data_IF_850145207110
#
_entry.id   IF_850145207110
#
_cell.length_a   1.000
_cell.length_b   1.000
_cell.length_c   1.000
_cell.angle_alpha   90.00
_cell.angle_beta   90.00
_cell.angle_gamma   90.00
#
_symmetry.space_group_name_H-M   'P 1'
#
loop_
_entity.id
_entity.type
_entity.pdbx_description
1 polymer ?
#
# COMPACT_ATOMS: atom_id res chain seq x y z
N UNK A 1 -5.69 11.34 3.32
CA UNK A 1 -4.16 10.40 3.89
C UNK A 1 -4.85 9.90 5.35
N UNK A 2 -4.86 8.72 5.45
CA UNK A 2 -5.19 8.26 6.63
C UNK A 2 -4.66 8.97 8.21
N UNK A 3 -3.00 9.58 7.87
CA UNK A 3 -2.53 10.62 8.77
C UNK A 3 -3.49 11.59 8.71
N UNK A 4 -4.46 12.06 8.23
CA UNK A 4 -5.62 13.15 8.59
C UNK A 4 -6.22 12.83 9.59
N UNK A 5 -6.78 11.89 9.44
CA UNK A 5 -7.96 11.10 10.66
C UNK A 5 -6.82 10.29 11.68
N UNK A 6 -6.83 11.57 12.72
CA UNK A 6 -6.23 11.40 13.80
C UNK A 6 -6.61 10.55 14.63
N UNK A 7 -7.86 9.85 14.78
CA UNK A 7 -8.61 8.76 15.31
C UNK A 7 -7.80 7.44 14.90
N UNK A 8 -7.90 6.87 13.76
CA UNK A 8 -7.33 6.00 12.69
C UNK A 8 -6.13 5.48 13.21
N UNK A 9 -5.15 7.27 12.53
CA UNK A 9 -4.09 6.91 13.44
C UNK A 9 -3.51 6.74 14.65
N UNK A 10 -3.94 7.12 15.58
CA UNK A 10 -3.50 6.88 17.22
C UNK A 10 -3.75 5.54 17.17
N UNK A 11 -5.16 4.75 16.95
CA UNK A 11 -5.89 3.19 16.63
C UNK A 11 -4.61 2.32 16.25
N UNK A 12 -4.00 2.61 14.62
CA UNK A 12 -2.64 1.79 14.49
C UNK A 12 -1.49 1.82 15.33
N UNK A 13 -0.89 3.43 16.02
CA UNK A 13 0.08 3.39 16.68
C UNK A 13 -0.34 2.90 18.01
N UNK A 14 -1.44 2.74 18.37
CA UNK A 14 -1.26 1.71 19.34
C UNK A 14 -0.81 0.28 19.49
N UNK A 15 -1.27 0.13 18.31
CA UNK A 15 -1.23 -1.65 17.89
C UNK A 15 0.87 -1.65 18.06
N UNK A 16 1.29 -0.57 18.22
CA UNK A 16 2.89 -0.96 18.47
C UNK A 16 3.31 -1.78 19.92
N UNK A 17 1.87 -1.52 21.13
CA UNK A 17 1.84 -2.20 22.37
C UNK A 17 1.84 -3.42 22.24
N UNK A 18 0.91 -4.08 21.25
CA UNK A 18 0.35 -5.72 20.83
C UNK A 18 1.93 -6.04 20.22
N UNK A 19 2.77 -5.39 20.06
CA UNK A 19 3.83 -5.79 19.55
C UNK A 19 4.28 -5.68 17.85
N UNK A 20 3.20 -4.82 17.30
CA UNK A 20 3.86 -4.34 15.90
C UNK A 20 4.88 -2.99 16.00
N UNK A 21 5.41 -2.92 14.70
CA UNK A 21 5.81 -1.97 14.46
C UNK A 21 5.49 -1.10 13.62
N UNK A 22 5.40 0.37 13.93
CA UNK A 22 4.83 1.43 12.63
C UNK A 22 6.14 2.47 12.34
N UNK A 23 6.08 2.31 11.24
CA UNK A 23 7.37 2.97 10.87
C UNK A 23 6.34 3.98 9.64
N UNK A 24 6.91 5.59 10.11
CA UNK A 24 6.17 6.89 8.90
C UNK A 24 7.59 6.99 7.91
N UNK A 25 6.81 7.02 6.81
CA UNK A 25 7.42 7.18 5.20
C UNK A 25 6.46 8.32 4.37
N UNK A 26 7.22 9.03 4.22
CA UNK A 26 7.09 9.84 2.96
C UNK A 26 6.95 9.44 1.44
N UNK A 27 5.84 8.73 0.93
CA UNK A 27 5.35 8.36 -0.16
C UNK A 27 5.25 9.08 -1.47
N UNK A 28 5.67 9.02 -2.74
CA UNK A 28 5.02 9.41 -3.87
C UNK A 28 4.14 9.11 -4.34
N UNK A 29 3.46 7.62 -3.38
CA UNK A 29 2.37 7.16 -3.94
C UNK A 29 1.11 7.50 -3.47
N UNK A 30 -0.50 7.31 -3.74
CA UNK A 30 -1.62 7.37 -3.39
C UNK A 30 -1.79 6.44 -2.44
N UNK A 31 -1.07 5.55 -1.89
CA UNK A 31 -1.25 4.93 -0.76
C UNK A 31 -0.85 5.26 0.98
N UNK A 32 -1.98 4.85 1.91
CA UNK A 32 -2.07 5.21 2.91
C UNK A 32 -1.04 4.18 4.19
N UNK A 33 -0.94 3.38 3.72
CA UNK A 33 -0.35 2.27 4.55
C UNK A 33 0.42 0.92 3.79
N UNK A 34 1.92 0.63 4.04
CA UNK A 34 2.27 -0.68 3.58
C UNK A 34 1.92 -1.42 4.61
N UNK A 35 1.10 -2.74 3.99
CA UNK A 35 1.15 -4.06 5.28
C UNK A 35 1.97 -4.86 5.28
N UNK A 36 2.62 -4.86 4.12
CA UNK A 36 3.72 -5.50 4.24
C UNK A 36 4.82 -5.68 2.34
N UNK A 37 5.63 -5.78 2.37
CA UNK A 37 6.82 -5.82 1.51
C UNK A 37 5.79 -6.06 -0.26
N UNK A 38 4.69 -6.83 -0.06
CA UNK A 38 3.60 -7.13 -1.58
C UNK A 38 2.11 -6.56 -1.40
N UNK A 39 2.20 -5.92 -0.09
CA UNK A 39 0.56 -5.70 0.09
C UNK A 39 0.76 -4.39 0.55
N UNK A 40 -0.34 -3.19 -0.65
CA UNK A 40 -0.47 -1.99 0.10
C UNK A 40 -2.40 -1.78 0.11
N UNK A 41 -2.29 -0.88 1.19
CA UNK A 41 -3.62 -0.08 1.39
C UNK A 41 -3.87 1.91 0.87
N UNK A 42 -5.05 1.78 -0.03
CA UNK A 42 -5.33 3.19 0.06
C UNK A 42 -6.75 3.61 0.35
N UNK A 43 -7.26 4.44 1.58
CA UNK A 43 -8.42 4.74 1.56
C UNK A 43 -8.75 5.74 1.19
N UNK A 44 -10.35 5.82 0.46
CA UNK A 44 -10.56 6.79 -0.29
C UNK A 44 -12.16 7.45 0.39
N UNK A 45 -12.23 8.07 0.47
CA UNK A 45 -13.62 8.79 0.76
C UNK A 45 -14.03 10.15 -0.15
N UNK A 46 -15.08 10.48 -0.30
CA UNK A 46 -16.12 11.13 -1.25
C UNK A 46 -15.22 12.58 -1.66
N UNK A 47 -14.46 12.91 -0.53
CA UNK A 47 -13.35 13.91 -0.17
C UNK A 47 -12.01 14.18 -0.74
N UNK A 48 -11.48 12.97 -1.00
CA UNK A 48 -9.92 12.63 -1.22
C UNK A 48 -10.05 11.49 -2.75
N UNK A 49 -11.29 11.33 -2.87
CA UNK A 49 -11.10 10.65 -3.89
C UNK A 49 -10.68 11.13 -5.35
N UNK A 50 -11.14 12.36 -5.85
CA UNK A 50 -10.59 12.95 -6.72
C UNK A 50 -9.02 13.54 -6.75
N UNK A 51 -8.83 13.66 -5.19
CA UNK A 51 -7.21 14.38 -5.00
C UNK A 51 -6.49 13.55 -5.17
N UNK A 52 -6.62 12.45 -4.92
CA UNK A 52 -5.52 11.20 -5.08
C UNK A 52 -5.53 10.23 -6.31
N UNK A 53 -6.82 10.64 -7.28
CA UNK A 53 -6.76 9.76 -8.20
C UNK A 53 -6.25 10.72 -9.65
N UNK A 54 -6.58 12.04 -9.15
CA UNK A 54 -5.87 12.92 -10.24
C UNK A 54 -4.11 13.56 -9.83
N UNK A 55 -3.22 12.90 -10.89
CA UNK A 55 -2.03 14.11 -10.82
C UNK A 55 -2.48 15.27 -10.82
N UNK A 56 -2.27 15.78 -10.31
CA UNK A 56 -2.22 17.72 -10.22
C UNK A 56 -2.73 17.81 -11.28
N UNK A 57 -4.13 18.52 -10.89
CA UNK A 57 -5.13 19.89 -11.55
C UNK A 57 -6.28 19.33 -12.35
N UNK A 58 -6.94 18.46 -12.26
CA UNK A 58 -8.16 18.81 -12.69
C UNK A 58 -9.25 18.88 -11.84
N UNK A 59 -10.46 19.65 -12.02
CA UNK A 59 -11.86 19.31 -10.97
C UNK A 59 -12.56 18.37 -11.70
N UNK A 60 -12.51 17.11 -11.76
CA UNK A 60 -13.30 15.99 -12.03
C UNK A 60 -14.44 15.78 -10.74
N UNK A 61 -15.43 16.48 -10.85
CA UNK A 61 -16.50 16.53 -10.19
C UNK A 61 -17.22 15.05 -9.94
N UNK A 62 -17.14 14.39 -11.05
CA UNK A 62 -17.45 12.95 -11.41
C UNK A 62 -16.83 11.96 -10.81
N UNK A 63 -17.41 11.03 -10.03
CA UNK A 63 -17.11 10.10 -9.64
C UNK A 63 -16.65 8.20 -10.45
N UNK A 64 -17.34 8.56 -11.76
CA UNK A 64 -17.05 7.60 -12.46
C UNK A 64 -15.84 7.82 -12.91
N UNK A 65 -14.91 8.66 -13.69
CA UNK A 65 -14.09 9.71 -13.93
C UNK A 65 -12.79 8.92 -12.57
N UNK A 66 -13.25 9.36 -11.59
CA UNK A 66 -12.01 9.10 -10.16
C UNK A 66 -12.43 7.64 -10.50
N UNK A 67 -12.80 6.21 -10.59
CA UNK A 67 -12.76 5.60 -10.63
C UNK A 67 -12.16 4.51 -11.85
N UNK A 68 -12.69 5.45 -13.07
CA UNK A 68 -11.30 5.09 -13.93
C UNK A 68 -10.32 5.56 -13.52
N UNK A 69 -9.96 6.86 -13.27
CA UNK A 69 -8.49 6.88 -13.13
C UNK A 69 -7.78 5.68 -11.93
N UNK A 70 -8.63 5.80 -10.85
CA UNK A 70 -7.91 4.94 -10.09
C UNK A 70 -7.67 3.36 -10.76
N UNK A 71 -8.27 3.12 -11.75
CA UNK A 71 -8.51 1.86 -12.36
C UNK A 71 -7.13 1.66 -13.27
N UNK A 72 -7.32 3.17 -14.16
CA UNK A 72 -5.97 3.33 -15.02
C UNK A 72 -4.61 3.73 -14.58
N UNK A 73 -4.61 4.39 -13.78
CA UNK A 73 -3.45 5.36 -12.94
C UNK A 73 -2.88 5.24 -11.56
N UNK A 74 -4.16 4.86 -11.13
CA UNK A 74 -3.70 4.59 -9.58
C UNK A 74 -2.88 2.91 -9.30
N UNK A 75 -3.76 1.75 -9.86
CA UNK A 75 -3.50 0.95 -9.93
C UNK A 75 -1.91 0.39 -10.60
N UNK A 76 -1.86 0.83 -11.91
CA UNK A 76 -0.74 0.73 -12.43
C UNK A 76 0.58 0.86 -11.88
N UNK A 77 0.43 2.03 -11.21
CA UNK A 77 1.64 2.85 -10.43
C UNK A 77 1.92 2.12 -9.13
N UNK A 78 0.96 1.49 -8.32
CA UNK A 78 1.16 0.41 -7.70
C UNK A 78 1.88 -0.95 -7.86
N UNK A 79 1.14 -1.28 -9.19
CA UNK A 79 1.38 -2.44 -9.73
C UNK A 79 3.16 -2.24 -9.76
N UNK A 80 3.91 -1.70 -9.34
CA UNK A 80 5.30 -1.71 -9.91
C UNK A 80 5.83 -2.27 -8.44
N UNK A 81 5.73 -2.17 -7.64
CA UNK A 81 6.01 -2.08 -6.46
C UNK A 81 5.05 -2.96 -5.29
N UNK A 82 3.61 -3.68 -6.26
CA UNK A 82 2.80 -4.32 -4.84
C UNK A 82 1.95 -4.98 -6.21
N UNK A 83 2.20 -6.32 -5.24
CA UNK A 83 1.35 -7.49 -5.84
C UNK A 83 0.17 -7.45 -4.98
N UNK A 84 -0.19 -7.09 -4.50
CA UNK A 84 -1.75 -6.98 -3.66
C UNK A 84 -2.00 -5.65 -3.22
N UNK A 85 -3.33 -5.32 -3.56
CA UNK A 85 -3.95 -4.14 -3.26
C UNK A 85 -5.22 -3.71 -2.39
N UNK A 86 -5.07 -3.17 -1.18
CA UNK A 86 -6.43 -3.39 -0.46
C UNK A 86 -7.38 -1.72 -0.45
N UNK A 87 -8.14 -1.57 -1.28
CA UNK A 87 -8.90 -0.60 -1.31
C UNK A 87 -10.07 -0.24 -0.41
N UNK A 88 -9.92 0.65 0.53
CA UNK A 88 -10.99 0.95 1.23
C UNK A 88 -11.73 1.89 0.92
N UNK A 89 -13.13 2.31 0.71
CA UNK A 89 -14.41 3.51 0.41
C UNK A 89 -15.12 3.36 1.39
N UNK A 90 -15.08 4.83 1.81
CA UNK A 90 -15.63 5.29 2.79
C UNK A 90 -16.70 6.33 2.59
N UNK A 91 -17.95 6.22 2.67
CA UNK A 91 -18.85 7.32 2.41
C UNK A 91 -20.26 7.03 2.54
N UNK A 92 -21.28 7.56 1.98
CA UNK A 92 -22.82 7.67 2.51
C UNK A 92 -23.38 6.52 0.96
N UNK A 93 -23.99 6.14 1.17
CA UNK A 93 -24.55 4.82 0.07
C UNK A 93 -24.77 5.24 -1.05
N UNK A 94 -25.34 6.40 -1.28
CA UNK A 94 -25.02 6.69 -2.84
C UNK A 94 -23.63 6.84 -3.61
N UNK A 95 -22.46 7.22 -2.41
CA UNK A 95 -21.12 7.08 -3.15
C UNK A 95 -20.68 6.07 -3.17
N UNK A 96 -20.97 4.72 -2.22
CA UNK A 96 -20.67 3.58 -1.88
C UNK A 96 -21.46 2.91 -3.32
N UNK A 97 -22.56 2.97 -3.51
CA UNK A 97 -23.92 2.33 -4.73
C UNK A 97 -22.21 2.04 -5.90
N UNK A 98 -22.53 3.46 -6.26
CA UNK A 98 -21.50 3.67 -7.61
C UNK A 98 -20.28 3.16 -7.46
N UNK A 99 -19.63 3.12 -6.56
CA UNK A 99 -18.33 2.37 -6.24
C UNK A 99 -18.31 0.79 -7.02
N UNK A 100 -19.53 -0.01 -6.14
CA UNK A 100 -19.70 -1.17 -5.94
C UNK A 100 -20.45 -1.60 -7.86
N UNK A 101 -20.81 -0.40 -8.15
CA UNK A 101 -21.63 -0.42 -9.77
C UNK A 101 -20.27 -0.60 -10.40
N UNK A 102 -19.18 -0.09 -10.25
CA UNK A 102 -18.07 0.60 -11.39
C UNK A 102 -17.00 -0.67 -10.64
N UNK A 103 -16.84 -1.86 -9.83
CA UNK A 103 -16.29 -2.10 -9.39
C UNK A 103 -15.33 -3.46 -9.94
N UNK A 104 -16.42 -4.09 -10.91
CA UNK A 104 -15.69 -4.76 -12.12
C UNK A 104 -14.84 -4.59 -13.15
N UNK A 105 -14.62 -2.59 -13.10
CA UNK A 105 -13.43 -2.17 -14.06
C UNK A 105 -12.56 -1.89 -13.15
N UNK A 106 -12.85 -2.24 -11.55
CA UNK A 106 -11.42 -1.91 -10.78
C UNK A 106 -10.97 -3.89 -10.48
N UNK A 107 -11.71 -4.64 -10.73
CA UNK A 107 -10.52 -5.71 -11.11
C UNK A 107 -10.58 -6.29 -11.48
N UNK A 108 -10.95 -6.27 -13.00
CA UNK A 108 -10.85 -6.42 -14.44
C UNK A 108 -9.28 -5.83 -14.28
N UNK A 109 -8.84 -4.45 -14.03
CA UNK A 109 -7.88 -3.66 -14.48
C UNK A 109 -6.87 -4.30 -13.26
N UNK A 110 -7.17 -4.52 -12.17
CA UNK A 110 -6.32 -5.60 -11.17
C UNK A 110 -5.43 -6.75 -11.54
N UNK A 111 -6.58 -7.58 -12.18
CA UNK A 111 -6.06 -8.92 -12.79
C UNK A 111 -5.20 -9.17 -14.25
N UNK A 112 -5.34 -7.46 -14.40
CA UNK A 112 -4.96 -7.44 -16.00
C UNK A 112 -3.36 -7.03 -15.73
N UNK A 113 -2.83 -6.49 -14.23
CA UNK A 113 -1.39 -6.11 -13.86
C UNK A 113 -1.07 -7.31 -13.03
N UNK A 114 -1.56 -8.35 -12.70
CA UNK A 114 -1.47 -9.68 -12.22
C UNK A 114 -1.13 -9.19 -10.41
N UNK A 115 -2.34 -7.77 -10.32
CA UNK A 115 -2.30 -7.65 -8.83
C UNK A 115 -3.45 -8.53 -8.16
N UNK A 116 -3.45 -9.08 -6.95
CA UNK A 116 -4.60 -9.51 -5.94
C UNK A 116 -5.31 -7.82 -5.22
N UNK A 117 -6.57 -8.00 -5.72
CA UNK A 117 -7.36 -6.27 -5.02
C UNK A 117 -8.69 -6.99 -4.07
N UNK A 118 -8.18 -6.13 -3.08
CA UNK A 118 -9.83 -6.42 -2.18
C UNK A 118 -10.42 -5.30 -1.95
N UNK A 119 -11.71 -5.12 -2.20
CA UNK A 119 -12.49 -4.04 -1.80
C UNK A 119 -13.90 -4.18 -0.89
N UNK A 120 -13.07 -3.11 -0.01
CA UNK A 120 -14.15 -3.02 1.09
C UNK A 120 -14.56 -1.73 1.02
N UNK A 121 -16.12 -1.71 1.22
CA UNK A 121 -17.08 -0.18 1.68
C UNK A 121 -17.33 -0.33 3.30
N UNK A 122 -17.57 0.76 3.26
CA UNK A 122 -17.73 1.01 5.05
C UNK A 122 -18.44 2.56 4.90
N UNK A 123 -19.48 2.84 5.88
CA UNK A 123 -20.23 3.68 5.72
C UNK A 123 -20.03 4.69 6.92
N UNK A 124 -19.57 4.27 7.91
CA UNK A 124 -18.56 5.04 9.10
C UNK A 124 -17.02 4.94 9.20
N UNK A 125 -16.43 6.20 9.91
CA UNK A 125 -15.51 6.00 10.26
C UNK A 125 -14.45 4.50 11.19
N UNK A 126 -15.64 4.79 12.21
CA UNK A 126 -15.69 3.57 13.22
C UNK A 126 -15.36 1.92 12.62
N UNK A 127 -16.68 1.48 11.74
CA UNK A 127 -16.22 0.33 11.03
C UNK A 127 -14.66 0.50 9.84
N UNK A 128 -14.85 1.60 9.49
CA UNK A 128 -13.00 1.67 8.56
C UNK A 128 -12.04 1.80 9.04
N UNK A 129 -12.32 1.84 10.91
CA UNK A 129 -10.73 2.18 11.30
C UNK A 129 -10.59 0.08 12.00
N UNK A 130 -12.00 -0.47 12.11
CA UNK A 130 -12.13 -1.92 12.39
C UNK A 130 -11.43 -2.51 11.01
N UNK A 131 -11.90 -2.33 10.16
CA UNK A 131 -11.20 -2.58 8.89
C UNK A 131 -9.71 -2.31 8.65
N UNK A 132 -9.15 -1.41 8.69
CA UNK A 132 -7.75 -0.88 8.93
C UNK A 132 -7.02 -1.94 9.74
N UNK A 133 -7.53 -1.96 10.72
CA UNK A 133 -6.81 -2.76 11.78
C UNK A 133 -7.30 -3.97 11.77
N UNK A 134 -8.22 -4.89 11.17
CA UNK A 134 -7.87 -5.95 10.90
C UNK A 134 -6.99 -6.45 9.80
N UNK A 135 -7.08 -5.87 8.54
CA UNK A 135 -6.32 -5.65 7.33
C UNK A 135 -4.84 -5.93 8.03
N UNK A 136 -4.39 -4.96 9.07
CA UNK A 136 -3.04 -4.78 9.58
C UNK A 136 -2.64 -6.06 10.50
N UNK A 137 -3.65 -6.38 11.33
CA UNK A 137 -3.69 -7.56 12.38
C UNK A 137 -3.79 -8.69 11.83
N UNK A 138 -4.22 -8.76 10.67
CA UNK A 138 -4.40 -10.48 10.11
C UNK A 138 -2.79 -10.79 8.74
N UNK A 139 -2.28 -9.35 8.53
CA UNK A 139 -0.76 -9.71 7.18
C UNK A 139 0.51 -9.66 9.17
N UNK A 140 0.45 -8.99 9.65
CA UNK A 140 1.43 -8.63 10.65
C UNK A 140 1.46 -10.27 11.53
N UNK A 141 0.57 -11.28 11.59
CA UNK A 141 0.63 -12.31 12.19
C UNK A 141 1.58 -13.34 10.93
N UNK A 142 1.38 -12.86 10.06
CA UNK A 142 2.31 -13.99 8.99
C UNK A 142 3.64 -13.49 8.90
N UNK A 143 3.99 -12.29 8.83
CA UNK A 143 5.21 -11.89 8.72
C UNK A 143 5.88 -11.51 9.89
N UNK A 144 5.45 -11.85 11.39
CA UNK A 144 6.21 -11.34 12.07
C UNK A 144 7.37 -12.25 12.77
N UNK A 145 8.79 -11.18 13.04
CA UNK A 145 10.34 -12.19 13.19
C UNK A 145 11.31 -12.53 12.16
N UNK A 146 10.81 -11.77 10.74
CA UNK A 146 11.13 -12.33 9.56
C UNK A 146 12.70 -11.60 9.34
N UNK A 147 12.63 -10.17 9.74
CA UNK A 147 13.75 -9.21 9.79
C UNK A 147 13.83 -7.99 10.78
N UNK A 148 15.55 -7.64 11.27
CA UNK A 148 15.63 -6.90 12.63
C UNK A 148 14.23 -5.68 12.30
N UNK A 149 14.31 -4.76 13.47
CA UNK A 149 13.14 -3.86 13.90
C UNK A 149 13.80 -3.05 12.32
N UNK A 150 13.03 -2.18 11.99
CA UNK A 150 12.95 -1.11 10.53
C UNK A 150 13.32 -0.04 11.44
N UNK A 151 14.44 1.10 11.09
CA UNK A 151 15.15 2.09 11.21
C UNK A 151 13.78 3.64 11.81
N UNK A 152 13.68 4.09 12.52
CA UNK A 152 12.64 5.15 12.23
C UNK A 152 12.63 6.06 10.89
N UNK A 153 14.20 6.87 10.93
CA UNK A 153 14.37 7.23 9.71
C UNK A 153 14.78 6.59 8.52
N UNK A 154 14.45 7.36 7.87
CA UNK A 154 14.97 6.80 6.17
C UNK A 154 16.68 7.15 6.27
N UNK A 155 17.16 5.82 5.62
CA UNK A 155 18.94 5.90 5.45
C UNK A 155 18.39 6.00 4.11
N UNK A 156 19.95 6.74 3.70
CA UNK A 156 20.45 6.56 2.60
C UNK A 156 20.28 5.65 1.65
N UNK A 157 20.76 4.19 1.87
CA UNK A 157 20.87 3.40 0.94
C UNK A 157 19.46 2.93 0.64
N UNK A 158 18.11 3.18 2.25
CA UNK A 158 16.45 2.78 1.89
C UNK A 158 15.95 4.05 0.94
N UNK A 159 16.59 5.28 0.81
CA UNK A 159 16.33 6.08 -0.02
C UNK A 159 16.80 6.12 -1.22
N UNK A 160 18.50 5.17 -1.65
CA UNK A 160 18.30 4.98 -2.85
C UNK A 160 17.61 4.21 -3.63
N UNK A 161 17.36 3.15 -2.82
CA UNK A 161 16.32 1.49 -3.15
C UNK A 161 15.09 2.09 -3.47
N UNK A 162 14.49 2.99 -2.90
CA UNK A 162 13.10 3.28 -3.00
C UNK A 162 12.87 4.63 -4.19
N UNK A 163 13.80 4.98 -4.61
CA UNK A 163 14.18 5.59 -6.16
C UNK A 163 13.49 4.64 -7.24
N UNK A 164 13.37 3.40 -7.03
CA UNK A 164 12.94 2.17 -8.15
C UNK A 164 11.34 2.34 -8.29
N UNK A 165 10.70 2.41 -9.13
CA UNK A 165 9.30 2.56 -8.69
C UNK A 165 9.20 1.12 -8.33
N UNK A 166 9.86 -0.15 -8.17
CA UNK A 166 9.08 -1.12 -7.86
C UNK A 166 9.81 -1.45 -6.52
N UNK A 167 10.62 -0.85 -5.56
CA UNK A 167 10.82 -1.12 -4.52
C UNK A 167 10.02 -0.34 -3.42
N UNK A 168 9.37 -0.66 -3.07
CA UNK A 168 8.68 -0.08 -1.45
C UNK A 168 9.63 -0.20 -0.33
N UNK A 169 9.46 0.96 0.83
CA UNK A 169 10.61 0.76 1.81
C UNK A 169 10.34 -0.75 2.42
N UNK A 170 9.16 -1.29 2.38
CA UNK A 170 9.29 -2.42 3.46
C UNK A 170 10.23 -3.36 2.30
N UNK A 171 9.94 -3.81 1.26
CA UNK A 171 11.08 -4.64 0.23
C UNK A 171 12.58 -3.88 0.47
N UNK A 172 12.42 -2.78 0.49
CA UNK A 172 13.99 -1.98 0.88
C UNK A 172 14.90 -2.61 2.49
N UNK A 173 14.02 -2.73 2.95
CA UNK A 173 14.35 -3.24 4.56
C UNK A 173 14.68 -4.32 4.18
N UNK A 174 13.94 -5.31 3.81
CA UNK A 174 13.97 -6.95 3.41
C UNK A 174 15.24 -6.99 2.56
N UNK A 175 15.97 -6.38 1.77
CA UNK A 175 17.11 -6.46 0.81
C UNK A 175 18.06 -5.64 1.91
N UNK A 176 17.88 -5.04 2.79
CA UNK A 176 18.89 -4.24 3.42
C UNK A 176 19.04 -5.40 4.36
N UNK A 177 18.23 -6.14 5.09
CA UNK A 177 18.17 -6.90 6.13
C UNK A 177 18.69 -8.15 5.65
N UNK A 178 18.92 -8.41 4.63
CA UNK A 178 19.14 -10.05 4.01
C UNK A 178 20.56 -10.55 4.19
N UNK A 179 21.39 -9.30 4.45
CA UNK A 179 23.10 -10.15 5.22
C UNK A 179 23.87 -9.25 4.63
N UNK A 180 24.04 -8.94 3.60
CA UNK A 180 25.29 -8.00 2.65
C UNK A 180 25.59 -6.47 2.64
N UNK A 181 26.51 -6.00 2.47
CA UNK A 181 26.52 -4.75 1.82
C UNK A 181 25.45 -5.10 0.71
N UNK A 182 25.16 -3.76 0.49
CA UNK A 182 24.05 -3.29 -1.05
C UNK A 182 24.80 -3.39 -2.31
N UNK A 183 26.18 -3.43 -2.44
CA UNK A 183 27.24 -3.83 -3.27
C UNK A 183 26.92 -5.43 -4.11
N UNK A 184 27.12 -5.61 -2.55
CA UNK A 184 27.44 -7.18 -2.51
C UNK A 184 25.70 -7.99 -3.54
N UNK A 185 24.68 -7.41 -2.66
CA UNK A 185 23.58 -7.68 -3.60
C UNK A 185 23.06 -7.38 -5.22
N UNK A 186 23.41 -6.58 -5.18
CA UNK A 186 23.69 -5.59 -6.37
C UNK A 186 24.56 -6.84 -7.42
N UNK A 187 25.29 -7.22 -6.87
CA UNK A 187 26.63 -8.51 -7.51
C UNK A 187 25.68 -9.76 -7.41
N UNK A 188 24.91 -10.01 -6.76
CA UNK A 188 23.99 -11.46 -6.52
C UNK A 188 23.56 -11.78 -8.13
N UNK A 189 23.27 -12.62 -8.69
CA UNK A 189 22.64 -13.26 -10.05
C UNK A 189 21.08 -13.27 -9.39
N UNK A 190 20.24 -13.37 -10.31
CA UNK A 190 18.97 -13.61 -10.88
C UNK A 190 18.34 -14.19 -9.42
N UNK A 191 18.76 -15.09 -9.45
CA UNK A 191 18.09 -16.61 -9.23
C UNK A 191 18.49 -16.73 -7.50
N UNK A 192 19.86 -15.93 -7.01
CA UNK A 192 19.96 -16.19 -5.74
C UNK A 192 19.46 -15.03 -5.03
N UNK A 193 18.71 -14.10 -5.73
CA UNK A 193 17.85 -12.74 -5.11
C UNK A 193 16.71 -13.42 -5.07
N UNK A 194 15.81 -14.22 -5.71
CA UNK A 194 14.63 -14.87 -5.46
C UNK A 194 14.62 -16.00 -4.35
N UNK A 195 15.70 -16.19 -4.24
CA UNK A 195 16.14 -17.70 -3.67
C UNK A 195 16.15 -17.05 -1.93
N UNK A 196 17.09 -15.63 -1.33
CA UNK A 196 17.41 -15.24 -0.78
C UNK A 196 16.23 -13.91 -0.27
N UNK A 197 15.35 -14.26 -0.79
CA UNK A 197 14.17 -13.19 -0.45
C UNK A 197 13.08 -13.40 -1.64
N UNK A 198 12.19 -14.29 -1.35
CA UNK A 198 10.99 -15.05 -1.62
C UNK A 198 9.75 -13.51 -2.06
N UNK A 199 10.02 -12.58 -1.09
CA UNK A 199 9.20 -11.65 -1.28
C UNK A 199 9.52 -10.22 -2.53
N UNK A 200 10.49 -10.26 -2.84
CA UNK A 200 11.12 -9.76 -3.81
C UNK A 200 10.49 -10.11 -5.32
N UNK A 201 10.11 -11.31 -5.61
CA UNK A 201 9.89 -11.76 -6.73
C UNK A 201 8.47 -11.07 -7.76
N UNK A 202 8.06 -10.09 -7.48
CA UNK A 202 7.76 -9.08 -7.86
C UNK A 202 8.39 -8.03 -8.48
N UNK A 203 9.71 -7.63 -8.16
CA UNK A 203 10.35 -6.43 -8.48
C UNK A 203 11.38 -6.46 -9.35
N UNK A 204 12.21 -7.63 -9.75
CA UNK A 204 13.16 -7.91 -10.69
C UNK A 204 12.58 -8.52 -12.17
#
# INVERSE_FOLDING_TARGET
MIISRRSTYQKILAMEKEGAQVVERDLNLPVDVIISAAVCLAWYDCRNIGKKATARDEASSCLSLCVENIAANVLTSLSFAFSGCILIFEGESSFLAAILESSDELYAAAASLGMDLQLFCSYSSELTDEIILSCIGNTTKLTTGIYPKMPESETLAESFLTAFPSINPLSAHAILSSGGMLVEFLEWSHEHRIQGNPEISCSC
#
